data_IF_534273707437
#
_entry.id   IF_534273707437
#
_cell.length_a   1.000
_cell.length_b   1.000
_cell.length_c   1.000
_cell.angle_alpha   90.00
_cell.angle_beta   90.00
_cell.angle_gamma   90.00
#
_symmetry.space_group_name_H-M   'P 1'
#
loop_
_entity.id
_entity.type
_entity.pdbx_description
1 polymer ?
#
# COMPACT_ATOMS: atom_id res chain seq x y z
N UNK A 1 -1.76 15.70 -11.21
CA UNK A 1 -2.06 14.14 -10.72
C UNK A 1 -2.77 14.53 -9.79
N UNK A 2 -3.86 13.58 -9.46
CA UNK A 2 -4.50 13.78 -8.04
C UNK A 2 -5.44 12.41 -7.57
N UNK A 3 -5.75 12.07 -6.50
CA UNK A 3 -6.25 10.99 -5.57
C UNK A 3 -7.53 11.68 -5.33
N UNK A 4 -8.60 10.84 -4.99
CA UNK A 4 -9.88 11.21 -4.15
C UNK A 4 -9.99 10.26 -2.74
N UNK A 5 -9.73 10.93 -1.98
CA UNK A 5 -9.48 10.20 -0.84
C UNK A 5 -10.96 10.48 0.41
N UNK A 6 -10.93 9.19 1.17
CA UNK A 6 -11.98 9.41 2.35
C UNK A 6 -11.73 10.62 3.31
N UNK A 7 -12.32 11.44 3.80
CA UNK A 7 -12.13 12.70 4.10
C UNK A 7 -11.23 12.40 5.81
N UNK A 8 -11.45 11.10 6.22
CA UNK A 8 -11.01 10.51 7.24
C UNK A 8 -9.51 10.55 7.05
N UNK A 9 -9.04 10.18 6.14
CA UNK A 9 -7.56 10.44 5.95
C UNK A 9 -7.03 11.43 6.54
N UNK A 10 -7.44 12.50 5.99
CA UNK A 10 -7.26 13.66 6.29
C UNK A 10 -7.34 14.17 7.32
N UNK A 11 -8.54 14.16 8.00
CA UNK A 11 -9.70 14.16 9.19
C UNK A 11 -9.81 13.49 9.54
N UNK A 12 -9.21 12.88 10.83
CA UNK A 12 -9.44 11.48 11.59
C UNK A 12 -10.67 11.66 12.37
N UNK A 13 -10.84 12.98 12.70
CA UNK A 13 -12.07 13.15 13.83
C UNK A 13 -12.98 13.09 12.80
N UNK A 14 -13.19 12.77 11.92
CA UNK A 14 -14.56 12.70 11.27
C UNK A 14 -14.92 11.18 11.55
N UNK A 15 -13.91 10.50 11.85
CA UNK A 15 -14.43 8.72 11.81
C UNK A 15 -15.56 8.90 13.08
N UNK A 16 -16.30 7.43 13.12
CA UNK A 16 -17.24 7.47 13.68
C UNK A 16 -16.48 7.24 15.35
N UNK A 17 -17.05 7.52 16.54
CA UNK A 17 -16.28 7.51 17.71
C UNK A 17 -15.43 6.44 18.38
N UNK A 18 -14.92 5.96 18.62
CA UNK A 18 -13.69 5.31 19.44
C UNK A 18 -13.50 4.26 18.57
N UNK A 19 -13.00 4.51 16.98
CA UNK A 19 -13.37 3.28 16.61
C UNK A 19 -11.18 3.69 15.39
N UNK A 20 -10.81 4.62 16.00
CA UNK A 20 -9.86 5.05 15.34
C UNK A 20 -8.86 4.80 16.29
N UNK A 21 -7.38 4.01 16.15
CA UNK A 21 -6.79 3.34 16.20
C UNK A 21 -5.50 3.91 15.90
N UNK A 22 -4.38 4.12 17.40
CA UNK A 22 -2.98 4.42 16.23
C UNK A 22 -1.97 4.11 15.12
N UNK A 23 -2.42 2.70 15.00
CA UNK A 23 -1.77 2.25 13.64
C UNK A 23 -2.89 2.93 12.07
N UNK A 24 -4.45 3.08 12.95
CA UNK A 24 -4.98 3.72 11.61
C UNK A 24 -3.94 5.32 11.07
N UNK A 25 -3.68 6.37 12.62
CA UNK A 25 -3.12 7.47 12.30
C UNK A 25 -1.71 7.33 11.41
N UNK A 26 -1.18 6.55 11.62
CA UNK A 26 0.18 5.94 10.94
C UNK A 26 0.20 5.46 9.57
N UNK A 27 -1.01 4.74 9.15
CA UNK A 27 -1.55 4.52 8.20
C UNK A 27 -1.89 5.91 7.12
N UNK A 28 -2.80 6.82 7.44
CA UNK A 28 -3.12 7.96 7.59
C UNK A 28 -1.74 8.55 7.24
N UNK A 29 -1.00 9.11 7.90
CA UNK A 29 0.39 9.86 7.79
C UNK A 29 1.29 9.31 6.67
N UNK A 30 1.57 8.15 6.53
CA UNK A 30 2.02 7.21 5.84
C UNK A 30 1.42 7.81 4.18
N UNK A 31 0.20 8.13 4.04
CA UNK A 31 -0.46 8.04 3.02
C UNK A 31 0.10 9.40 2.80
N UNK A 32 -0.53 10.70 3.56
CA UNK A 32 -0.38 12.11 3.32
C UNK A 32 1.16 12.16 2.74
N UNK A 33 2.15 11.57 3.35
CA UNK A 33 3.60 11.09 3.05
C UNK A 33 3.66 10.91 1.42
N UNK A 34 3.20 9.79 1.34
CA UNK A 34 3.34 9.50 0.20
C UNK A 34 2.79 10.55 -0.84
N UNK A 35 1.46 10.90 -1.12
CA UNK A 35 1.38 11.87 -1.70
C UNK A 35 2.07 13.06 -1.99
N UNK A 36 2.95 13.62 -1.24
CA UNK A 36 3.45 14.55 -0.92
C UNK A 36 5.41 14.48 -1.57
N UNK A 37 5.47 13.22 -1.29
CA UNK A 37 6.30 12.63 -1.65
C UNK A 37 6.35 12.81 -3.48
N UNK A 38 5.10 12.55 -3.78
CA UNK A 38 5.03 12.00 -5.21
C UNK A 38 4.09 13.02 -5.93
N UNK A 39 3.64 14.45 -5.63
CA UNK A 39 3.23 15.60 -6.20
C UNK A 39 1.81 15.28 -6.32
N UNK A 40 0.89 14.43 -5.37
CA UNK A 40 0.13 13.76 -5.79
C UNK A 40 -0.80 14.60 -4.73
N UNK A 41 -1.65 15.58 -5.03
CA UNK A 41 -3.04 16.24 -4.83
C UNK A 41 -4.05 15.43 -4.13
N UNK A 42 -4.26 15.85 -2.79
CA UNK A 42 -4.99 14.86 -2.22
C UNK A 42 -6.61 15.47 -2.17
N UNK A 43 -7.71 15.21 -3.19
CA UNK A 43 -8.87 15.85 -2.84
C UNK A 43 -9.79 15.51 -1.83
N UNK A 44 -10.54 15.68 -0.50
CA UNK A 44 -11.53 14.81 0.14
C UNK A 44 -12.68 15.07 -0.37
N UNK A 45 -12.93 13.47 -0.53
CA UNK A 45 -14.57 13.26 -0.42
C UNK A 45 -15.43 13.64 0.40
N UNK A 46 -16.78 14.02 0.00
CA UNK A 46 -17.69 14.34 1.22
C UNK A 46 -17.90 13.44 1.88
N UNK A 47 -18.17 13.22 3.39
CA UNK A 47 -18.17 11.71 4.15
C UNK A 47 -19.92 11.91 4.27
N UNK A 48 -20.75 10.81 3.62
CA UNK A 48 -21.92 10.69 3.93
C UNK A 48 -22.58 11.11 5.59
N UNK A 49 -21.76 9.70 6.01
CA UNK A 49 -21.95 9.26 7.49
C UNK A 49 -22.04 10.62 8.49
N UNK A 50 -20.73 11.74 8.11
CA UNK A 50 -20.85 12.65 9.37
C UNK A 50 -21.92 13.53 8.62
N UNK A 51 -21.89 13.76 7.17
CA UNK A 51 -22.91 14.46 7.04
C UNK A 51 -25.02 14.40 7.40
N UNK A 52 -24.93 13.10 7.61
CA UNK A 52 -25.77 12.61 7.63
C UNK A 52 -26.30 11.89 9.46
N UNK A 53 -25.37 12.06 9.84
CA UNK A 53 -25.29 11.42 11.75
C UNK A 53 -24.86 12.48 12.42
N UNK A 54 -24.24 13.37 11.51
CA UNK A 54 -23.42 14.33 12.54
C UNK A 54 -21.65 14.38 13.09
N UNK A 55 -21.38 14.85 13.62
CA UNK A 55 -19.74 14.17 14.23
C UNK A 55 -20.15 13.87 15.67
N UNK A 56 -19.67 13.07 16.23
CA UNK A 56 -19.42 12.57 17.43
C UNK A 56 -20.19 10.56 17.07
N UNK A 57 -20.61 10.35 15.89
CA UNK A 57 -21.28 9.64 15.92
C UNK A 57 -20.74 8.17 16.54
N UNK A 58 -21.84 7.58 16.92
CA UNK A 58 -21.37 6.14 17.27
C UNK A 58 -20.97 5.12 15.86
N UNK A 59 -20.79 4.29 16.21
CA UNK A 59 -20.31 3.04 15.01
C UNK A 59 -21.33 2.00 14.91
N UNK A 60 -21.65 1.68 13.36
CA UNK A 60 -22.74 0.99 13.11
C UNK A 60 -22.57 0.53 11.89
N UNK A 61 -23.62 -0.81 11.18
CA UNK A 61 -23.69 -0.76 9.96
C UNK A 61 -24.64 -0.08 9.19
N UNK A 62 -24.35 -0.35 7.87
CA UNK A 62 -25.18 0.44 6.35
C UNK A 62 -26.86 -0.02 6.98
N UNK A 63 -27.05 -0.93 7.12
CA UNK A 63 -28.67 -1.30 7.37
C UNK A 63 -28.98 -0.63 8.95
N UNK A 64 -28.11 -0.83 9.77
CA UNK A 64 -28.79 -0.18 11.35
C UNK A 64 -29.07 1.49 11.16
N UNK A 65 -27.85 2.01 10.37
CA UNK A 65 -28.01 3.54 10.77
C UNK A 65 -28.06 4.29 9.30
N UNK A 66 -27.89 3.73 8.29
CA UNK A 66 -28.17 4.65 6.96
C UNK A 66 -28.74 3.98 6.04
N UNK A 67 -29.55 2.85 6.41
CA UNK A 67 -30.80 2.76 5.60
C UNK A 67 -31.86 3.13 5.32
N UNK A 68 -31.67 4.38 4.58
CA UNK A 68 -33.48 5.78 4.94
C UNK A 68 -33.03 6.31 3.17
N UNK A 69 -34.69 6.54 3.37
CA UNK A 69 -34.56 7.65 2.00
C UNK A 69 -34.16 8.91 2.39
N UNK A 70 -33.54 9.60 3.45
CA UNK A 70 -33.48 10.82 3.49
C UNK A 70 -31.79 10.44 2.83
N UNK A 71 -30.84 9.11 4.12
CA UNK A 71 -29.44 9.34 3.23
C UNK A 71 -29.39 8.88 1.62
N UNK A 72 -30.06 8.09 0.87
CA UNK A 72 -30.51 7.62 -0.29
C UNK A 72 -30.59 8.90 -0.92
N UNK A 73 -31.69 10.15 -0.41
CA UNK A 73 -31.23 11.35 -1.33
C UNK A 73 -30.42 12.09 -1.41
N UNK A 74 -29.35 12.24 0.21
CA UNK A 74 -28.06 13.00 0.18
C UNK A 74 -27.37 12.31 -0.95
N UNK A 75 -26.84 11.12 -0.64
CA UNK A 75 -25.92 10.49 -1.95
C UNK A 75 -25.94 10.64 -2.99
N UNK A 76 -27.14 10.90 -3.71
CA UNK A 76 -27.63 11.38 -5.04
C UNK A 76 -26.86 12.73 -5.03
N UNK A 77 -26.76 13.68 -4.37
CA UNK A 77 -26.46 14.94 -4.31
C UNK A 77 -24.85 14.94 -4.15
N UNK A 78 -24.60 14.16 -3.00
CA UNK A 78 -22.83 13.81 -2.88
C UNK A 78 -22.22 13.22 -4.32
N UNK A 79 -23.13 11.78 -5.14
CA UNK A 79 -22.65 11.46 -6.70
C UNK A 79 -22.44 12.58 -7.47
N UNK A 80 -23.50 13.43 -7.20
CA UNK A 80 -23.74 14.82 -8.39
C UNK A 80 -22.08 15.72 -8.20
N UNK A 81 -21.64 15.73 -6.73
CA UNK A 81 -20.72 16.71 -6.73
C UNK A 81 -19.42 16.11 -6.82
N UNK A 82 -19.08 14.87 -6.50
CA UNK A 82 -18.47 14.23 -7.20
C UNK A 82 -17.64 14.20 -8.60
N UNK A 83 -19.02 13.62 -9.02
CA UNK A 83 -18.46 13.63 -10.29
C UNK A 83 -18.46 15.24 -11.75
N UNK A 84 -19.11 15.78 -10.88
CA UNK A 84 -18.62 17.69 -10.98
C UNK A 84 -17.33 17.84 -11.21
N UNK A 85 -16.70 17.37 -9.72
CA UNK A 85 -15.01 17.49 -9.98
C UNK A 85 -14.45 16.49 -10.76
N UNK A 86 -14.73 15.03 -10.72
CA UNK A 86 -14.06 14.67 -11.99
C UNK A 86 -13.98 14.88 -13.52
N UNK A 87 -15.48 15.37 -13.44
CA UNK A 87 -15.63 15.95 -14.86
C UNK A 87 -14.47 17.39 -15.49
N UNK A 88 -14.62 18.15 -14.07
CA UNK A 88 -13.93 19.64 -14.17
C UNK A 88 -12.35 19.22 -14.30
N UNK A 89 -11.75 18.31 -13.70
CA UNK A 89 -10.19 17.65 -13.32
C UNK A 89 -9.67 16.88 -13.95
N UNK A 90 -10.98 15.79 -14.87
CA UNK A 90 -10.18 14.89 -15.46
C UNK A 90 -9.93 13.29 -14.34
N UNK A 91 -10.20 12.50 -14.79
CA UNK A 91 -9.97 10.95 -14.11
C UNK A 91 -9.06 11.30 -13.07
N UNK A 92 -9.22 10.87 -11.93
CA UNK A 92 -8.05 10.83 -10.78
C UNK A 92 -7.53 9.64 -10.59
N UNK A 93 -6.43 8.85 -10.20
CA UNK A 93 -5.57 7.96 -10.27
C UNK A 93 -6.24 6.92 -9.62
N UNK A 94 -6.51 7.07 -8.62
CA UNK A 94 -7.89 6.36 -7.73
C UNK A 94 -8.30 7.08 -6.16
N UNK A 95 -9.30 6.53 -6.37
CA UNK A 95 -10.39 6.61 -4.67
C UNK A 95 -9.44 6.04 -3.37
N UNK A 96 -8.82 6.49 -2.67
CA UNK A 96 -8.47 6.05 -1.48
C UNK A 96 -9.42 5.86 -0.16
N UNK A 97 -9.95 4.39 -0.06
CA UNK A 97 -11.01 4.24 0.59
C UNK A 97 -10.56 3.57 2.51
N UNK A 98 -11.42 3.67 3.02
CA UNK A 98 -11.31 2.68 4.11
C UNK A 98 -11.69 1.14 4.40
N UNK A 99 -11.53 0.36 4.42
CA UNK A 99 -11.50 -0.86 4.74
C UNK A 99 -12.78 -0.74 5.89
N UNK A 100 -13.78 -1.95 6.04
CA UNK A 100 -14.74 -1.84 7.29
C UNK A 100 -15.49 -0.02 6.96
N UNK A 101 -15.54 0.31 6.65
CA UNK A 101 -16.89 1.66 6.62
C UNK A 101 -17.78 1.36 5.57
N UNK A 102 -18.58 1.77 6.07
CA UNK A 102 -20.28 1.27 5.01
C UNK A 102 -20.37 2.10 3.93
N UNK A 103 -19.72 2.96 3.72
CA UNK A 103 -19.88 4.15 3.02
C UNK A 103 -18.38 3.84 2.16
N UNK A 104 -17.18 4.45 2.83
CA UNK A 104 -15.78 4.03 2.10
C UNK A 104 -15.45 3.12 2.30
N UNK A 105 -15.71 1.83 2.53
CA UNK A 105 -14.92 0.62 2.18
C UNK A 105 -14.68 0.04 0.64
N UNK A 106 -13.68 -0.44 0.46
CA UNK A 106 -12.83 -0.37 -1.29
C UNK A 106 -13.10 -2.24 -1.16
N UNK A 107 -13.16 -3.23 -0.14
CA UNK A 107 -13.21 -4.57 -0.61
C UNK A 107 -14.39 -5.44 0.65
N UNK A 108 -13.95 -4.73 1.21
CA UNK A 108 -15.34 -4.95 2.73
C UNK A 108 -15.39 -3.89 3.58
N UNK A 109 -16.29 -4.17 3.40
CA UNK A 109 -18.07 -3.12 4.63
C UNK A 109 -19.04 -3.81 5.82
N UNK A 110 -19.00 -3.04 6.38
CA UNK A 110 -19.98 -3.11 7.56
C UNK A 110 -21.36 -2.77 7.31
N UNK A 111 -21.96 -3.77 6.16
CA UNK A 111 -23.12 -4.06 5.70
C UNK A 111 -24.10 -3.48 6.52
N UNK A 112 -24.38 -4.68 7.57
CA UNK A 112 -25.46 -5.17 8.07
C UNK A 112 -25.53 -6.93 8.60
N UNK A 113 -26.07 -7.59 9.61
CA UNK A 113 -26.20 -8.69 9.84
C UNK A 113 -27.91 -8.50 9.04
N UNK A 114 -27.54 -9.54 8.01
CA UNK A 114 -28.65 -10.49 7.38
C UNK A 114 -29.04 -12.03 7.76
N UNK A 115 -30.30 -12.44 8.46
CA UNK A 115 -30.47 -13.49 8.77
C UNK A 115 -29.37 -14.55 8.57
N UNK A 116 -28.48 -15.15 8.91
CA UNK A 116 -27.44 -16.42 8.75
C UNK A 116 -25.94 -15.64 8.23
N UNK A 117 -26.05 -14.26 8.09
CA UNK A 117 -25.03 -13.86 7.87
C UNK A 117 -24.23 -12.42 8.45
N UNK A 118 -22.45 -12.58 7.89
CA UNK A 118 -22.04 -11.96 8.95
C UNK A 118 -22.19 -9.93 9.13
N UNK A 119 -22.02 -9.67 9.76
CA UNK A 119 -22.39 -7.79 9.57
C UNK A 119 -21.35 -7.26 8.17
N UNK A 120 -20.15 -8.43 8.13
CA UNK A 120 -19.40 -7.49 6.82
C UNK A 120 -19.74 -8.22 5.70
N UNK A 121 -19.36 -7.21 4.98
CA UNK A 121 -19.96 -7.64 3.89
C UNK A 121 -18.63 -7.87 2.25
N UNK A 122 -18.09 -8.66 1.38
CA UNK A 122 -17.27 -8.06 0.08
C UNK A 122 -17.90 -6.81 -0.75
N UNK A 123 -17.06 -6.75 -0.87
CA UNK A 123 -17.30 -5.56 -2.11
C UNK A 123 -16.97 -3.95 -1.35
N UNK A 124 -16.98 -2.47 -2.41
CA UNK A 124 -17.06 -1.63 -2.32
C UNK A 124 -18.48 -0.88 -1.30
N UNK A 125 -18.00 0.09 -0.10
CA UNK A 125 -19.28 0.52 0.90
C UNK A 125 -20.11 1.50 -0.60
N UNK A 126 -21.39 1.76 0.53
CA UNK A 126 -22.16 2.37 -1.04
C UNK A 126 -21.77 3.92 -1.46
N UNK A 127 -20.91 4.76 -0.90
CA UNK A 127 -20.48 5.70 -1.62
C UNK A 127 -19.55 5.62 -2.21
N UNK A 128 -18.75 4.56 -2.16
CA UNK A 128 -17.66 4.14 -3.08
C UNK A 128 -18.20 3.54 -4.29
N UNK A 129 -19.41 2.67 -4.48
CA UNK A 129 -19.94 1.95 -5.13
C UNK A 129 -20.82 2.65 -6.48
N UNK A 130 -20.79 4.16 -6.43
CA UNK A 130 -21.18 5.05 -7.21
C UNK A 130 -19.89 5.46 -8.03
N UNK A 131 -19.11 4.85 -8.04
CA UNK A 131 -17.79 5.64 -8.69
C UNK A 131 -16.84 3.93 -9.41
N UNK A 132 -17.59 3.17 -10.18
CA UNK A 132 -17.52 1.80 -10.51
C UNK A 132 -16.27 2.16 -11.53
N UNK A 133 -16.16 2.99 -12.51
CA UNK A 133 -14.88 3.03 -13.47
C UNK A 133 -13.67 3.78 -12.68
N UNK A 134 -13.90 4.34 -11.38
CA UNK A 134 -12.46 4.83 -10.53
C UNK A 134 -12.12 3.53 -9.95
N UNK A 135 -10.42 3.37 -10.27
CA UNK A 135 -9.99 2.34 -9.26
C UNK A 135 -9.96 2.92 -7.83
N UNK A 136 -10.47 1.72 -7.06
CA UNK A 136 -10.25 2.37 -5.56
C UNK A 136 -9.54 1.04 -4.62
N UNK A 137 -8.67 2.05 -3.62
CA UNK A 137 -7.82 1.35 -3.11
C UNK A 137 -7.82 1.44 -1.56
N UNK A 138 -7.35 0.23 -0.56
CA UNK A 138 -7.75 0.55 0.95
C UNK A 138 -6.14 1.37 1.17
N UNK A 139 -6.50 2.09 2.41
CA UNK A 139 -5.17 3.10 2.62
C UNK A 139 -4.56 2.17 2.86
N UNK A 140 -4.64 1.01 3.74
CA UNK A 140 -3.12 0.45 4.12
C UNK A 140 -2.53 -0.40 3.08
N UNK A 141 -3.25 -0.48 2.03
CA UNK A 141 -2.05 -0.82 0.93
C UNK A 141 -1.94 0.41 0.14
N UNK A 142 -2.54 1.56 0.15
CA UNK A 142 -1.71 2.56 -0.91
C UNK A 142 -0.71 2.92 0.20
N UNK A 143 -1.11 2.74 1.78
CA UNK A 143 0.41 3.65 2.34
C UNK A 143 1.64 2.41 2.16
N UNK A 144 1.72 1.29 1.74
CA UNK A 144 2.54 0.70 1.41
C UNK A 144 3.23 1.30 0.02
N UNK A 145 4.45 1.88 -0.09
CA UNK A 145 5.51 2.41 -1.39
C UNK A 145 6.67 2.04 -1.13
N UNK A 146 7.05 1.96 0.17
CA UNK A 146 8.85 1.88 0.34
C UNK A 146 9.53 0.41 0.29
N UNK A 147 9.84 0.16 -0.55
CA UNK A 147 10.42 -1.09 -1.55
C UNK A 147 11.76 -1.16 -1.15
N UNK A 148 12.26 -2.21 -0.30
CA UNK A 148 14.06 -2.98 -0.62
C UNK A 148 14.06 -3.21 -1.74
N UNK A 149 15.42 -3.14 -2.55
CA UNK A 149 15.61 -3.77 -3.72
C UNK A 149 16.61 -5.12 -3.27
N UNK A 150 16.76 -5.94 -2.65
CA UNK A 150 17.93 -6.97 -2.65
C UNK A 150 17.75 -7.59 -3.77
N UNK A 151 19.13 -7.72 -4.21
CA UNK A 151 19.81 -8.10 -5.31
C UNK A 151 21.25 -8.49 -5.16
N UNK A 152 22.01 -9.33 -6.53
CA UNK A 152 23.22 -9.00 -6.36
C UNK A 152 24.10 -7.81 -6.83
N UNK A 153 24.93 -7.89 -6.68
CA UNK A 153 25.40 -6.18 -7.26
C UNK A 153 26.73 -6.31 -7.83
N UNK A 154 27.17 -7.63 -8.14
CA UNK A 154 28.95 -7.86 -7.81
C UNK A 154 29.21 -7.29 -9.72
N UNK A 155 28.36 -7.64 -10.44
CA UNK A 155 28.87 -7.63 -12.16
C UNK A 155 27.68 -6.24 -12.96
N UNK A 156 28.16 -5.85 -13.99
CA UNK A 156 27.42 -4.73 -14.70
C UNK A 156 26.32 -5.09 -14.71
N UNK A 157 26.08 -6.54 -15.36
CA UNK A 157 24.82 -6.88 -16.12
C UNK A 157 23.84 -6.69 -14.69
N UNK A 158 23.90 -7.20 -13.28
CA UNK A 158 23.12 -7.04 -12.06
C UNK A 158 22.85 -5.73 -12.08
N UNK A 159 24.08 -5.34 -11.66
CA UNK A 159 23.46 -3.59 -11.27
C UNK A 159 22.96 -3.10 -12.42
N UNK A 160 22.55 -2.84 -13.90
CA UNK A 160 21.77 -2.81 -15.07
C UNK A 160 20.53 -3.16 -14.97
N UNK A 161 20.27 -4.68 -14.64
CA UNK A 161 19.28 -5.29 -14.26
C UNK A 161 18.03 -4.53 -13.45
N UNK A 162 19.05 -4.36 -11.65
CA UNK A 162 18.53 -3.67 -10.45
C UNK A 162 18.18 -2.14 -10.67
N UNK A 163 18.91 -1.55 -11.76
CA UNK A 163 18.79 -0.10 -11.96
C UNK A 163 17.34 -0.23 -12.63
N UNK A 164 17.41 -0.74 -13.71
CA UNK A 164 15.85 -1.52 -14.79
C UNK A 164 14.50 -1.53 -14.04
N UNK A 165 14.90 -2.03 -12.47
CA UNK A 165 13.69 -2.52 -12.00
C UNK A 165 13.60 -1.21 -10.97
N UNK A 166 14.31 -0.63 -10.27
CA UNK A 166 14.51 0.21 -9.57
C UNK A 166 13.71 1.53 -10.00
N UNK A 167 14.03 1.63 -11.77
CA UNK A 167 13.24 2.47 -12.23
C UNK A 167 11.81 2.45 -12.81
N UNK A 168 11.66 1.23 -13.01
CA UNK A 168 10.27 0.34 -13.48
C UNK A 168 9.25 0.64 -12.06
N UNK A 169 9.60 0.24 -11.13
CA UNK A 169 9.01 0.80 -9.41
C UNK A 169 8.79 1.99 -9.29
N UNK A 170 10.14 3.20 -9.42
CA UNK A 170 9.81 4.76 -9.29
C UNK A 170 8.72 5.16 -9.86
N UNK A 171 9.08 4.89 -11.40
CA UNK A 171 7.77 5.68 -11.95
C UNK A 171 6.56 5.06 -11.62
N UNK A 172 6.06 3.94 -11.19
CA UNK A 172 5.39 3.22 -10.50
C UNK A 172 5.05 3.73 -9.49
N UNK A 173 5.27 5.16 -9.01
CA UNK A 173 5.25 5.77 -7.60
C UNK A 173 5.87 4.89 -6.38
N UNK A 174 6.93 3.89 -6.54
CA UNK A 174 7.09 3.46 -5.08
C UNK A 174 8.73 4.16 -4.88
N UNK A 175 8.89 4.30 -3.42
CA UNK A 175 10.28 4.84 -3.19
C UNK A 175 11.51 3.77 -2.99
N UNK A 176 12.08 3.58 -3.64
CA UNK A 176 13.03 2.42 -3.95
C UNK A 176 14.18 2.44 -3.20
N UNK A 177 14.84 1.94 -2.00
CA UNK A 177 16.41 1.85 -1.91
C UNK A 177 17.06 0.87 -2.40
N UNK A 178 17.71 0.75 -3.23
CA UNK A 178 18.89 0.33 -3.79
C UNK A 178 20.31 0.22 -3.20
N UNK A 179 20.04 -0.94 -3.00
CA UNK A 179 21.89 -0.58 -1.90
C UNK A 179 23.11 -0.44 -3.10
N UNK A 180 23.27 -0.59 -4.24
CA UNK A 180 24.41 -0.27 -5.13
C UNK A 180 24.42 1.31 -5.47
N UNK A 181 23.48 1.90 -4.73
CA UNK A 181 23.34 3.39 -4.67
C UNK A 181 24.23 3.94 -3.09
N UNK A 182 24.14 3.14 -2.21
CA UNK A 182 24.65 3.36 -0.78
C UNK A 182 25.94 3.99 -0.68
N UNK A 183 26.92 3.22 -1.45
CA UNK A 183 28.29 3.40 -0.48
C UNK A 183 29.46 3.51 -2.57
N UNK A 184 30.25 4.22 -2.28
CA UNK A 184 31.46 4.23 -3.21
C UNK A 184 32.46 3.04 -3.26
N UNK A 185 32.46 2.20 -4.03
CA UNK A 185 33.23 0.66 -3.74
C UNK A 185 34.86 0.90 -3.81
N UNK A 186 34.92 2.44 -3.30
CA UNK A 186 36.15 2.72 -3.07
C UNK A 186 37.07 2.31 -1.89
N UNK A 187 36.58 2.08 -0.56
CA UNK A 187 36.94 1.38 0.46
C UNK A 187 36.53 0.74 1.66
N UNK A 188 36.19 -0.54 0.62
CA UNK A 188 35.69 -1.83 1.36
C UNK A 188 36.80 -2.69 2.03
N UNK A 189 37.84 -1.77 2.41
CA UNK A 189 38.81 -2.48 3.36
C UNK A 189 38.64 -2.18 4.63
N UNK A 190 38.19 -0.91 4.99
CA UNK A 190 37.95 -0.21 6.27
C UNK A 190 36.68 -1.33 6.96
N UNK A 191 36.90 -1.46 8.23
CA UNK A 191 36.07 -2.35 8.46
C UNK A 191 34.58 -1.00 9.17
N UNK A 192 35.18 -0.15 9.50
CA UNK A 192 34.04 0.70 9.76
C UNK A 192 33.05 1.37 8.69
N UNK A 193 33.41 1.22 8.04
CA UNK A 193 32.39 1.64 6.60
C UNK A 193 32.21 0.62 6.58
N UNK A 194 32.18 -0.74 6.46
CA UNK A 194 31.63 -2.32 6.29
C UNK A 194 30.17 -2.45 6.90
N UNK A 195 30.51 -1.92 8.40
CA UNK A 195 29.54 -1.90 9.51
C UNK A 195 28.89 -0.59 9.16
N UNK A 196 28.92 0.33 8.87
CA UNK A 196 28.32 1.65 8.42
C UNK A 196 27.23 0.92 7.22
N UNK A 197 27.71 0.39 5.90
CA UNK A 197 26.67 0.10 4.97
C UNK A 197 25.75 -1.49 5.30
N UNK A 198 26.53 -2.43 6.53
CA UNK A 198 25.97 -2.76 6.56
C UNK A 198 24.06 -2.43 7.42
N UNK A 199 24.67 -1.45 8.89
CA UNK A 199 23.65 -0.68 9.30
C UNK A 199 22.67 0.03 8.55
N UNK A 200 23.05 0.87 7.86
CA UNK A 200 22.71 1.59 6.70
C UNK A 200 21.57 0.63 5.95
N UNK A 201 22.14 -0.44 4.99
CA UNK A 201 21.23 -1.23 4.33
C UNK A 201 20.13 -1.96 4.96
N UNK A 202 20.33 -2.44 6.43
CA UNK A 202 19.55 -2.97 7.84
C UNK A 202 18.55 -1.50 7.83
N UNK A 203 18.68 -0.85 8.11
CA UNK A 203 17.81 0.03 8.58
C UNK A 203 16.73 0.61 7.51
N UNK A 204 17.01 0.36 6.21
CA UNK A 204 16.67 0.98 5.12
C UNK A 204 15.80 -0.24 4.79
N UNK A 205 16.07 -1.43 5.23
CA UNK A 205 15.01 -3.26 4.91
C UNK A 205 14.18 -2.84 6.09
N UNK A 206 14.36 -2.30 7.67
CA UNK A 206 13.23 -2.53 8.32
C UNK A 206 12.59 -1.51 8.48
N UNK A 207 12.97 -0.22 7.32
CA UNK A 207 12.01 0.93 7.02
C UNK A 207 11.29 0.79 5.97
N UNK A 208 11.24 -0.26 4.66
CA UNK A 208 10.91 -0.71 4.04
C UNK A 208 9.36 -1.60 4.49
N UNK A 209 8.42 -1.33 3.60
CA UNK A 209 7.17 -2.05 3.44
C UNK A 209 6.95 -3.17 3.08
N UNK A 210 7.44 -3.55 1.83
CA UNK A 210 8.09 -5.14 1.37
C UNK A 210 9.66 -4.67 0.72
N UNK A 211 9.59 -6.32 0.24
CA UNK A 211 11.36 -6.12 -0.37
C UNK A 211 10.82 -6.92 -1.73
N UNK A 212 11.26 -6.33 -2.80
CA UNK A 212 11.87 -7.08 -4.29
C UNK A 212 13.17 -7.85 -3.71
N UNK A 213 12.90 -9.18 -4.35
CA UNK A 213 14.53 -9.97 -4.47
C UNK A 213 14.44 -10.33 -5.78
N UNK A 214 15.63 -10.18 -5.80
CA UNK A 214 16.73 -10.61 -7.45
C UNK A 214 17.12 -11.70 -6.82
N UNK A 215 16.47 -13.05 -7.09
CA UNK A 215 16.70 -13.99 -7.11
C UNK A 215 17.24 -15.68 -8.53
N UNK A 216 18.26 -14.71 -8.89
CA UNK A 216 18.81 -15.00 -10.45
C UNK A 216 19.77 -16.53 -10.15
N UNK A 217 20.08 -17.09 -11.12
CA UNK A 217 20.98 -17.86 -11.23
C UNK A 217 20.95 -19.45 -10.74
N UNK A 218 21.45 -20.27 -10.60
CA UNK A 218 21.07 -21.41 -9.62
C UNK A 218 21.49 -21.70 -8.26
N UNK A 219 21.58 -20.71 -7.61
CA UNK A 219 21.99 -19.94 -6.27
C UNK A 219 21.71 -19.20 -5.91
N UNK A 220 20.50 -18.32 -5.26
CA UNK A 220 20.39 -16.80 -5.03
C UNK A 220 21.56 -16.25 -4.40
N UNK A 221 22.21 -14.73 -4.84
CA UNK A 221 23.25 -14.57 -3.77
C UNK A 221 22.85 -14.82 -2.46
N UNK A 222 24.09 -14.92 -1.32
CA UNK A 222 23.50 -15.09 -0.08
C UNK A 222 23.71 -14.15 0.77
N UNK A 223 23.98 -12.54 0.37
CA UNK A 223 23.60 -11.47 0.89
C UNK A 223 21.84 -11.17 0.63
N UNK A 224 21.30 -11.54 -0.76
CA UNK A 224 19.85 -11.40 -1.29
C UNK A 224 19.32 -12.41 -0.34
N UNK A 225 19.60 -13.74 0.02
CA UNK A 225 19.17 -14.52 0.56
C UNK A 225 18.99 -14.31 2.04
N UNK A 226 20.21 -13.49 2.66
CA UNK A 226 19.92 -13.05 4.18
C UNK A 226 18.86 -11.98 4.01
N UNK A 227 18.66 -11.12 3.15
CA UNK A 227 17.88 -9.94 3.65
C UNK A 227 16.42 -10.43 3.33
N UNK A 228 16.56 -11.58 1.98
CA UNK A 228 14.61 -12.08 2.15
C UNK A 228 14.37 -13.14 3.48
N UNK A 229 15.57 -13.75 4.35
CA UNK A 229 14.84 -14.30 5.58
C UNK A 229 14.70 -13.77 6.56
N UNK A 230 15.90 -12.21 6.70
CA UNK A 230 15.38 -11.31 7.42
C UNK A 230 14.19 -10.37 7.26
N UNK A 231 13.86 -10.16 6.58
CA UNK A 231 12.60 -9.56 5.96
C UNK A 231 11.49 -10.37 6.09
N UNK A 232 11.37 -12.01 6.05
CA UNK A 232 10.47 -13.02 6.81
C UNK A 232 10.55 -12.53 7.99
N UNK A 233 11.59 -12.77 8.64
CA UNK A 233 11.34 -12.63 10.52
C UNK A 233 10.87 -10.97 10.45
N UNK A 234 10.93 -10.33 10.09
CA UNK A 234 10.11 -8.93 10.35
C UNK A 234 8.49 -8.90 10.13
N UNK A 235 8.43 -10.20 9.44
CA UNK A 235 6.57 -10.05 8.78
C UNK A 235 6.45 -9.12 7.49
N UNK A 236 7.15 -8.99 7.26
CA UNK A 236 7.08 -8.15 5.63
C UNK A 236 7.11 -9.05 4.09
N UNK A 237 6.31 -8.70 3.87
CA UNK A 237 6.19 -9.27 2.50
C UNK A 237 7.07 -9.25 1.56
N UNK A 238 7.73 -10.13 1.30
CA UNK A 238 8.83 -10.41 0.29
C UNK A 238 8.21 -10.85 -1.27
N UNK A 239 8.31 -10.32 -2.75
CA UNK A 239 8.49 -10.62 -4.12
C UNK A 239 9.73 -11.16 -4.59
N UNK A 240 9.52 -12.30 -4.11
CA UNK A 240 11.16 -12.50 -5.30
C UNK A 240 10.76 -12.64 -7.01
N UNK A 241 11.85 -12.43 -7.68
CA UNK A 241 12.00 -12.04 -8.72
C UNK A 241 13.01 -13.23 -9.93
N UNK A 242 12.77 -13.73 -10.68
CA UNK A 242 13.49 -14.75 -11.32
C UNK A 242 13.04 -14.86 -12.58
N UNK A 243 13.79 -14.76 -13.31
CA UNK A 243 13.92 -14.57 -14.91
C UNK A 243 15.06 -15.84 -15.71
N UNK A 244 15.64 -16.37 -14.89
CA UNK A 244 16.33 -17.81 -14.63
C UNK A 244 15.30 -18.95 -15.20
N UNK A 245 14.83 -19.22 -16.09
CA UNK A 245 14.15 -20.35 -16.74
C UNK A 245 15.08 -21.92 -16.00
N UNK A 246 16.59 -22.44 -16.08
CA UNK A 246 17.19 -23.37 -15.38
C UNK A 246 16.57 -23.38 -13.94
N UNK A 247 16.44 -25.18 -13.58
CA UNK A 247 16.32 -25.47 -12.23
C UNK A 247 17.66 -26.05 -11.65
N UNK A 248 17.24 -25.53 -10.52
CA UNK A 248 18.01 -25.78 -9.29
C UNK A 248 18.41 -27.16 -8.76
N UNK A 249 17.18 -28.11 -9.16
CA UNK A 249 17.64 -29.89 -8.27
C UNK A 249 16.22 -29.77 -9.40
N UNK A 250 15.96 -31.26 -9.06
CA UNK A 250 14.73 -32.56 -10.15
C UNK A 250 13.70 -32.16 -9.93
N UNK A 251 13.12 -31.38 -8.86
CA UNK A 251 11.87 -30.71 -9.13
C UNK A 251 11.86 -29.06 -8.47
N UNK A 252 12.86 -28.77 -8.16
CA UNK A 252 12.72 -27.21 -7.85
C UNK A 252 13.12 -26.21 -8.64
N UNK A 253 12.49 -25.25 -8.58
CA UNK A 253 12.92 -24.01 -8.91
C UNK A 253 13.81 -23.09 -8.50
N UNK A 254 13.56 -23.38 -7.63
CA UNK A 254 14.12 -22.14 -6.16
C UNK A 254 15.07 -23.04 -5.33
N UNK A 255 15.78 -22.61 -4.30
CA UNK A 255 15.94 -23.24 -3.07
C UNK A 255 14.42 -22.94 -2.06
N UNK A 256 14.05 -24.00 -1.18
CA UNK A 256 13.00 -24.15 -0.66
C UNK A 256 12.57 -23.13 -0.07
N UNK A 257 13.70 -22.63 0.98
CA UNK A 257 13.93 -21.89 1.95
C UNK A 257 13.22 -20.28 1.48
N UNK A 258 13.55 -20.12 0.28
CA UNK A 258 13.20 -18.94 -0.11
C UNK A 258 11.97 -18.37 -1.05
N UNK A 259 11.48 -20.30 -1.58
CA UNK A 259 10.20 -19.92 -2.29
C UNK A 259 9.96 -20.03 -0.98
N UNK A 260 9.34 -20.20 -0.08
CA UNK A 260 8.51 -20.40 1.53
C UNK A 260 8.49 -18.96 1.84
N UNK A 261 9.77 -18.21 1.46
CA UNK A 261 9.73 -17.15 2.19
C UNK A 261 9.12 -15.73 1.62
N UNK A 262 9.04 -15.78 0.26
CA UNK A 262 8.28 -15.10 -0.76
C UNK A 262 7.08 -14.82 -0.81
#
# INVERSE_FOLDING_TARGET
MYVLCSPCVLHPALRAEGITKPSDLELFAKTVKRCARFGIEMVPLPCPESLYLGPGRKPGTYLERLNTLEFSSLMVNLEQEVTAVIRERGPPLCIIGVNSSPTCGVSSTYYGAEEGRPPKREGRGVFLSKFPSVPAVDVAVFARYRVYLAAPLFSEAERGFNTSIARFLSTHLFDVHLPQEAGDDSDMRDVREQERLFLYNKSALEDADFIVAIIEGADADSGTAWEMGYAFALGKPVIALRTDFRRVGHHEHVNLMLEQSA
#
